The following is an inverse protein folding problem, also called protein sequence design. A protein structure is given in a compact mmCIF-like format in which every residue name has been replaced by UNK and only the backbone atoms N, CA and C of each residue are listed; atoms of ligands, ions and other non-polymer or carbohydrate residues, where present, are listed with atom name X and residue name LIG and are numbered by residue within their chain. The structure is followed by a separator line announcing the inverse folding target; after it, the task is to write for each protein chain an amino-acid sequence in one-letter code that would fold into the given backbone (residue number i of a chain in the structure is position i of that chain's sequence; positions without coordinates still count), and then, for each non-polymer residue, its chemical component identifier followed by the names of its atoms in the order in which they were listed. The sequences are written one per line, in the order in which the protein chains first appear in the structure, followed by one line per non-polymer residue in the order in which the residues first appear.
data_IF_349716726629
#
_entry.id   IF_349716726629
#
_cell.length_a   1.000
_cell.length_b   1.000
_cell.length_c   1.000
_cell.angle_alpha   90.00
_cell.angle_beta   90.00
_cell.angle_gamma   90.00
#
_symmetry.space_group_name_H-M   'P 1'
#
loop_
_entity.id
_entity.type
_entity.pdbx_description
1 polymer ?
#
# COMPACT_ATOMS: atom_id res chain seq x y z
N UNK A 1 -7.58 3.11 71.42
CA UNK A 1 -6.26 3.96 71.29
C UNK A 1 -5.26 3.67 70.06
N UNK A 2 -5.08 4.10 69.08
CA UNK A 2 -3.95 4.50 68.49
C UNK A 2 -4.63 4.22 66.94
N UNK A 3 -3.60 5.39 66.02
CA UNK A 3 -3.58 5.73 65.34
C UNK A 3 -3.90 6.00 63.76
N UNK A 4 -4.15 7.50 63.17
CA UNK A 4 -3.71 7.82 62.02
C UNK A 4 -4.45 7.44 61.00
N UNK A 5 -6.19 7.70 60.52
CA UNK A 5 -5.92 8.72 59.29
C UNK A 5 -5.87 10.00 58.87
N UNK A 6 -5.48 10.20 57.94
CA UNK A 6 -5.05 11.56 57.52
C UNK A 6 -4.22 11.59 56.68
N UNK A 7 -4.02 11.17 55.45
CA UNK A 7 -2.42 11.63 54.51
C UNK A 7 -2.46 11.36 53.16
N UNK A 8 -2.76 12.26 52.14
CA UNK A 8 -2.16 12.23 51.16
C UNK A 8 -3.46 11.22 49.96
N UNK A 9 -4.45 11.95 49.50
CA UNK A 9 -4.24 11.97 47.86
C UNK A 9 -4.39 13.64 47.35
N UNK A 10 -2.51 13.63 46.49
CA UNK A 10 -2.20 14.18 45.84
C UNK A 10 -1.54 14.00 44.91
N UNK A 11 -2.03 13.07 43.64
CA UNK A 11 -1.52 12.95 42.16
C UNK A 11 -1.61 13.81 41.87
N UNK A 12 -0.06 13.94 41.72
CA UNK A 12 0.63 15.52 40.78
C UNK A 12 0.61 14.46 39.63
N UNK A 13 -0.25 15.49 38.45
CA UNK A 13 -0.04 15.10 37.09
C UNK A 13 0.88 16.10 36.68
N UNK A 14 2.06 15.44 36.23
CA UNK A 14 3.02 15.47 35.49
C UNK A 14 2.82 15.88 34.25
N UNK A 15 2.98 16.53 33.78
CA UNK A 15 3.13 16.87 32.26
C UNK A 15 3.92 16.14 31.36
N UNK A 16 3.90 15.49 30.71
CA UNK A 16 4.18 14.68 29.74
C UNK A 16 5.38 15.98 28.61
N UNK A 17 6.50 15.87 29.07
CA UNK A 17 7.70 16.54 28.24
C UNK A 17 7.05 15.58 26.73
N UNK A 18 6.71 16.46 26.00
CA UNK A 18 7.03 16.41 24.68
C UNK A 18 8.52 16.91 23.79
N UNK A 19 9.38 16.31 23.90
CA UNK A 19 10.70 16.77 22.88
C UNK A 19 10.17 16.75 21.59
N UNK A 20 10.07 18.46 21.86
CA UNK A 20 9.93 19.34 20.76
C UNK A 20 11.44 19.38 19.59
N UNK A 21 11.36 18.32 18.83
CA UNK A 21 12.38 18.32 17.97
C UNK A 21 12.52 19.92 17.33
N UNK A 22 14.05 20.66 18.06
CA UNK A 22 14.17 21.99 17.37
C UNK A 22 14.49 21.73 16.06
N UNK A 23 14.01 22.00 14.79
CA UNK A 23 14.35 22.20 13.37
C UNK A 23 15.23 23.53 13.33
N UNK A 24 16.57 23.17 12.83
CA UNK A 24 17.47 24.37 12.38
C UNK A 24 16.55 25.84 12.31
N UNK A 25 16.29 26.88 12.32
CA UNK A 25 16.10 28.44 12.24
C UNK A 25 16.69 28.48 10.65
N UNK A 26 16.09 28.09 9.72
CA UNK A 26 17.17 28.95 8.46
C UNK A 26 16.75 30.10 8.68
N UNK A 27 17.70 30.87 8.73
CA UNK A 27 17.25 32.53 8.80
C UNK A 27 16.92 32.58 7.27
N UNK A 28 15.44 33.62 7.80
CA UNK A 28 14.94 34.19 6.33
C UNK A 28 15.87 35.19 6.28
N UNK A 29 16.83 35.55 5.17
CA UNK A 29 17.19 36.62 4.43
C UNK A 29 15.86 37.44 3.74
N UNK A 30 15.74 37.98 4.58
CA UNK A 30 14.87 39.21 4.10
C UNK A 30 15.57 40.02 2.45
N UNK A 31 15.24 39.70 1.76
CA UNK A 31 15.48 40.27 0.39
C UNK A 31 15.18 41.55 -0.02
N UNK A 32 15.66 42.99 0.76
CA UNK A 32 15.60 43.95 0.13
C UNK A 32 15.42 44.51 -1.12
N UNK A 33 14.88 45.68 -1.43
CA UNK A 33 14.07 46.21 -2.60
C UNK A 33 15.46 46.09 -3.70
N UNK A 34 15.55 45.42 -4.55
CA UNK A 34 16.88 45.73 -5.77
C UNK A 34 16.98 47.16 -6.08
N UNK A 35 17.91 47.90 -5.54
CA UNK A 35 17.73 49.38 -6.03
C UNK A 35 19.04 49.19 -7.16
N UNK A 36 18.79 49.50 -8.65
CA UNK A 36 19.98 49.34 -9.84
C UNK A 36 21.17 49.96 -9.64
N UNK A 37 22.23 50.00 -10.16
CA UNK A 37 23.55 50.44 -9.48
C UNK A 37 23.38 51.75 -10.75
N UNK A 38 23.45 53.48 -10.49
CA UNK A 38 23.43 54.13 -11.39
C UNK A 38 25.29 54.11 -12.14
N UNK A 39 24.56 53.67 -13.06
CA UNK A 39 25.50 53.54 -14.27
C UNK A 39 25.06 54.81 -15.06
N UNK A 40 26.75 55.96 -15.06
CA UNK A 40 26.75 57.17 -16.18
C UNK A 40 26.33 56.71 -17.07
N UNK A 41 25.30 57.76 -17.70
CA UNK A 41 25.02 57.72 -19.35
C UNK A 41 26.55 58.58 -19.40
N UNK A 42 27.29 57.43 -20.48
CA UNK A 42 28.06 58.02 -21.52
C UNK A 42 26.78 58.26 -22.87
N UNK A 43 26.63 59.52 -23.36
CA UNK A 43 26.00 59.63 -24.60
C UNK A 43 26.39 59.08 -25.50
N UNK A 44 26.94 57.97 -26.53
CA UNK A 44 27.35 57.52 -27.08
C UNK A 44 26.08 57.90 -28.64
N UNK A 45 26.21 58.65 -29.20
CA UNK A 45 24.88 58.53 -30.51
C UNK A 45 24.92 57.68 -31.29
N UNK A 46 23.63 56.64 -31.02
CA UNK A 46 23.99 55.41 -32.35
C UNK A 46 23.90 57.06 -34.25
N UNK A 47 24.74 55.70 -34.68
CA UNK A 47 24.67 56.77 -36.13
C UNK A 47 23.38 56.07 -36.64
N UNK A 48 22.76 57.13 -37.45
CA UNK A 48 21.58 56.21 -37.88
C UNK A 48 21.68 55.65 -39.41
N UNK A 49 21.57 54.92 -39.70
CA UNK A 49 22.01 53.75 -40.64
C UNK A 49 20.77 54.60 -41.81
N UNK A 50 20.92 55.43 -42.79
CA UNK A 50 20.98 55.78 -43.85
C UNK A 50 20.57 54.73 -44.78
N UNK A 51 18.96 54.30 -45.09
CA UNK A 51 18.76 54.06 -46.32
C UNK A 51 18.91 54.59 -47.63
N UNK A 52 19.94 53.24 -48.24
CA UNK A 52 19.89 53.82 -49.93
C UNK A 52 18.83 54.90 -50.44
N UNK A 53 19.13 56.02 -50.99
CA UNK A 53 18.44 56.84 -51.90
C UNK A 53 18.18 56.05 -53.04
N UNK A 54 17.18 56.00 -53.45
CA UNK A 54 16.21 55.58 -55.05
C UNK A 54 17.36 55.76 -55.99
N UNK A 55 17.50 54.69 -56.36
CA UNK A 55 18.16 54.40 -57.77
C UNK A 55 16.83 54.76 -58.85
N UNK A 56 16.95 55.85 -59.68
CA UNK A 56 16.04 55.79 -60.78
C UNK A 56 16.14 54.15 -61.85
N UNK A 57 14.57 53.67 -61.18
CA UNK A 57 13.82 52.76 -62.18
C UNK A 57 12.95 53.66 -63.09
N UNK A 58 13.83 53.76 -64.32
CA UNK A 58 12.92 53.99 -65.64
C UNK A 58 11.72 53.12 -65.03
N UNK A 59 10.42 54.09 -65.71
CA UNK A 59 9.39 53.33 -66.07
C UNK A 59 9.31 53.57 -67.55
N UNK A 60 9.03 52.06 -67.72
CA UNK A 60 9.22 51.91 -69.21
C UNK A 60 7.16 51.84 -68.81
N UNK A 61 6.99 52.55 -69.58
CA UNK A 61 5.13 52.77 -70.07
C UNK A 61 5.32 51.40 -71.18
N UNK A 62 4.96 50.60 -70.34
CA UNK A 62 4.05 49.20 -71.41
C UNK A 62 2.46 49.72 -71.51
N UNK A 63 2.20 49.65 -72.67
CA UNK A 63 0.69 49.94 -73.85
C UNK A 63 -0.42 49.12 -72.57
N UNK A 64 -1.63 49.74 -72.28
CA UNK A 64 -2.35 48.34 -72.04
C UNK A 64 -3.58 48.20 -73.02
N UNK A 65 -2.84 46.50 -73.79
CA UNK A 65 -3.98 46.23 -74.66
C UNK A 65 -3.31 44.90 -74.84
N UNK A 66 -3.94 43.64 -74.03
CA UNK A 66 -4.57 42.70 -74.20
C UNK A 66 -4.39 41.47 -72.94
N UNK A 67 -5.34 40.55 -73.08
CA UNK A 67 -5.63 39.30 -72.44
C UNK A 67 -5.94 39.58 -70.52
N UNK A 68 -6.65 39.55 -70.43
CA UNK A 68 -7.89 39.38 -69.49
C UNK A 68 -7.92 37.68 -69.44
N UNK A 69 -7.64 36.97 -68.65
CA UNK A 69 -8.00 35.78 -68.04
C UNK A 69 -6.71 34.94 -66.92
N UNK A 70 -5.61 35.25 -67.19
CA UNK A 70 -4.56 34.69 -66.25
C UNK A 70 -4.43 34.94 -64.37
N UNK A 71 -5.30 36.12 -64.25
CA UNK A 71 -5.49 36.52 -63.11
C UNK A 71 -5.98 35.64 -61.87
N UNK A 72 -6.57 34.49 -62.06
CA UNK A 72 -7.12 33.73 -61.32
C UNK A 72 -6.09 32.40 -60.41
N UNK A 73 -5.44 32.33 -61.11
CA UNK A 73 -4.20 31.21 -60.32
C UNK A 73 -3.26 31.89 -59.59
N UNK A 74 -2.93 32.93 -59.35
CA UNK A 74 -2.12 33.93 -58.64
C UNK A 74 -3.04 33.85 -57.09
N UNK A 75 -3.74 34.05 -56.45
CA UNK A 75 -4.41 33.13 -55.40
C UNK A 75 -3.98 32.37 -54.72
N UNK A 76 -4.42 31.19 -55.61
CA UNK A 76 -4.05 29.79 -55.37
C UNK A 76 -2.76 29.57 -54.75
N UNK A 77 -1.96 30.10 -55.69
CA UNK A 77 -0.61 29.97 -55.02
C UNK A 77 -0.03 30.98 -54.09
N UNK A 78 -0.63 31.89 -53.10
CA UNK A 78 -0.08 32.54 -52.24
C UNK A 78 -0.52 31.78 -51.10
N UNK A 79 -1.73 30.84 -51.00
CA UNK A 79 -1.81 30.04 -49.87
C UNK A 79 -0.90 29.09 -49.45
N UNK A 80 -0.16 28.51 -50.40
CA UNK A 80 0.64 27.36 -50.48
C UNK A 80 2.05 28.02 -50.31
N UNK A 81 2.00 28.98 -50.10
CA UNK A 81 3.35 30.22 -49.32
C UNK A 81 3.24 30.44 -47.65
N UNK A 82 2.17 30.30 -47.40
CA UNK A 82 1.67 30.48 -46.40
C UNK A 82 2.84 29.30 -44.68
N UNK A 83 3.27 29.96 -43.88
CA UNK A 83 4.35 29.10 -42.89
C UNK A 83 3.05 28.03 -42.08
N UNK A 84 3.37 26.96 -41.88
CA UNK A 84 2.61 25.94 -41.57
C UNK A 84 2.00 26.31 -40.06
N UNK A 85 0.75 26.43 -39.73
CA UNK A 85 0.20 26.78 -38.26
C UNK A 85 0.85 25.82 -37.62
N UNK A 86 1.35 25.81 -36.34
CA UNK A 86 1.96 24.88 -35.08
C UNK A 86 0.16 23.89 -35.23
N UNK A 87 1.32 22.54 -34.79
CA UNK A 87 0.11 21.28 -34.99
C UNK A 87 -0.28 21.44 -33.53
N UNK A 88 -0.06 21.87 -32.74
CA UNK A 88 -0.77 22.48 -31.65
C UNK A 88 -0.59 23.38 -30.61
N UNK A 89 -2.29 23.58 -29.56
CA UNK A 89 -1.57 25.02 -29.33
C UNK A 89 -1.03 25.40 -27.93
N UNK A 90 -0.31 24.53 -27.45
CA UNK A 90 0.30 24.32 -26.43
C UNK A 90 2.01 24.84 -26.94
N UNK A 91 2.09 24.54 -28.61
CA UNK A 91 3.39 24.64 -29.54
C UNK A 91 4.70 25.24 -28.08
N UNK A 92 4.33 26.27 -28.34
CA UNK A 92 5.51 27.49 -28.00
C UNK A 92 5.45 27.44 -25.69
N UNK A 93 5.26 26.40 -25.35
CA UNK A 93 5.37 25.85 -24.06
C UNK A 93 6.37 25.22 -23.90
N UNK A 94 7.28 24.55 -24.89
CA UNK A 94 8.51 24.12 -24.93
C UNK A 94 8.28 22.34 -24.43
N UNK A 95 6.98 22.19 -24.21
CA UNK A 95 6.36 20.80 -23.76
C UNK A 95 5.21 20.51 -24.05
N UNK A 96 4.98 20.78 -25.53
CA UNK A 96 3.55 20.43 -26.06
C UNK A 96 2.70 19.45 -25.61
N UNK A 97 3.15 17.86 -25.73
CA UNK A 97 2.60 17.05 -25.46
C UNK A 97 2.24 16.59 -24.36
N UNK A 98 2.92 17.18 -23.14
CA UNK A 98 2.15 17.48 -21.88
C UNK A 98 1.40 17.86 -21.82
N UNK A 99 1.45 19.47 -22.12
CA UNK A 99 0.17 20.78 -21.96
C UNK A 99 -1.00 20.08 -22.91
N UNK A 100 -0.94 19.61 -23.83
CA UNK A 100 -1.89 19.05 -24.50
C UNK A 100 -2.93 18.14 -23.93
N UNK A 101 -2.42 16.89 -23.89
CA UNK A 101 -2.75 15.59 -22.41
C UNK A 101 -3.61 16.81 -21.17
N UNK A 102 -2.85 17.22 -20.66
CA UNK A 102 -3.16 17.62 -19.54
C UNK A 102 -4.61 18.54 -19.76
N UNK A 103 -4.37 19.51 -20.69
CA UNK A 103 -5.79 20.03 -21.00
C UNK A 103 -6.80 19.02 -21.54
N UNK A 104 -6.45 18.14 -22.48
CA UNK A 104 -7.73 16.93 -22.44
C UNK A 104 -8.00 16.44 -21.47
N UNK A 105 -7.37 16.13 -20.46
CA UNK A 105 -7.86 15.54 -18.82
C UNK A 105 -8.52 16.62 -18.30
N UNK A 106 -8.23 17.94 -18.33
CA UNK A 106 -8.91 18.75 -17.67
C UNK A 106 -10.27 19.04 -18.42
N UNK A 107 -10.39 18.77 -19.31
CA UNK A 107 -11.38 19.35 -20.34
C UNK A 107 -12.69 17.74 -19.52
N UNK A 108 -12.28 16.67 -19.52
CA UNK A 108 -12.80 15.91 -19.91
C UNK A 108 -12.90 15.38 -18.12
N UNK A 109 -12.45 16.18 -17.16
CA UNK A 109 -12.47 15.99 -15.84
C UNK A 109 -13.97 17.79 -15.80
N UNK A 110 -14.02 18.00 -16.62
CA UNK A 110 -14.99 19.64 -16.21
C UNK A 110 -16.06 19.00 -17.20
N UNK A 111 -16.26 18.55 -18.25
CA UNK A 111 -17.31 17.97 -18.80
C UNK A 111 -18.01 16.62 -18.05
N UNK A 112 -17.32 15.83 -17.40
CA UNK A 112 -17.86 14.96 -16.48
C UNK A 112 -18.57 15.90 -15.64
N UNK A 113 -17.82 16.76 -14.70
CA UNK A 113 -18.54 17.09 -13.73
C UNK A 113 -19.68 18.03 -13.95
N UNK A 114 -19.85 18.30 -15.07
CA UNK A 114 -20.71 19.55 -15.39
C UNK A 114 -22.19 18.59 -16.19
N UNK A 115 -21.75 17.36 -16.73
CA UNK A 115 -22.95 16.39 -16.84
C UNK A 115 -23.01 15.77 -15.46
N UNK A 116 -22.75 14.82 -14.72
CA UNK A 116 -22.85 14.41 -13.09
C UNK A 116 -23.58 15.39 -12.28
N UNK A 117 -23.22 17.13 -12.62
CA UNK A 117 -24.22 18.20 -12.19
C UNK A 117 -25.52 18.19 -12.51
N UNK A 118 -25.99 18.17 -13.92
CA UNK A 118 -26.94 18.00 -14.80
C UNK A 118 -27.78 17.51 -14.44
N UNK A 119 -27.19 16.00 -13.96
CA UNK A 119 -27.99 14.48 -13.49
C UNK A 119 -27.97 14.53 -12.10
N UNK A 120 -27.81 16.01 -11.61
CA UNK A 120 -28.01 15.97 -9.85
C UNK A 120 -26.93 15.04 -9.03
N UNK A 121 -26.42 14.29 -9.07
CA UNK A 121 -25.22 13.42 -8.89
C UNK A 121 -24.03 13.84 -8.20
N UNK A 122 -23.86 15.22 -8.14
CA UNK A 122 -23.13 16.03 -7.70
C UNK A 122 -23.54 16.83 -6.74
N UNK A 123 -23.52 17.71 -5.18
CA UNK A 123 -22.03 16.61 -4.37
C UNK A 123 -22.86 15.62 -4.11
N UNK A 124 -22.00 14.79 -4.02
CA UNK A 124 -22.00 13.21 -3.40
C UNK A 124 -21.68 13.46 -2.11
N UNK A 125 -22.61 12.89 -0.76
CA UNK A 125 -21.95 13.06 0.72
C UNK A 125 -21.21 12.21 1.22
N UNK A 126 -20.43 12.05 1.80
CA UNK A 126 -19.14 11.48 1.90
C UNK A 126 -19.47 10.10 2.42
N UNK A 127 -20.87 9.72 2.92
CA UNK A 127 -20.83 8.38 3.34
C UNK A 127 -21.50 7.27 2.10
N UNK A 128 -21.84 8.03 1.00
CA UNK A 128 -22.32 7.85 -0.20
C UNK A 128 -21.00 7.46 -1.22
N UNK A 129 -19.95 8.38 -0.91
CA UNK A 129 -19.01 7.95 -1.77
C UNK A 129 -17.57 6.67 -1.24
N UNK A 130 -18.39 6.72 0.19
CA UNK A 130 -17.66 5.33 0.66
C UNK A 130 -18.13 3.78 0.45
N UNK A 131 -19.67 4.09 -0.03
CA UNK A 131 -20.70 2.85 -0.42
C UNK A 131 -19.94 3.15 -1.69
N UNK A 132 -19.32 3.41 -2.69
CA UNK A 132 -19.14 3.22 -4.05
C UNK A 132 -18.46 2.24 -4.72
N UNK A 133 -18.55 1.40 -5.41
CA UNK A 133 -17.67 -0.06 -5.77
C UNK A 133 -16.03 0.92 -5.95
N UNK A 134 -15.31 0.03 -5.31
CA UNK A 134 -14.05 0.76 -5.07
C UNK A 134 -12.87 -0.08 -6.73
N UNK A 135 -12.69 1.03 -7.42
CA UNK A 135 -11.53 0.10 -8.80
C UNK A 135 -10.62 0.96 -7.94
N UNK A 136 -9.45 0.33 -7.97
CA UNK A 136 -8.34 0.52 -7.78
C UNK A 136 -7.50 0.96 -8.89
N UNK A 137 -7.34 2.16 -9.01
CA UNK A 137 -6.46 2.90 -9.96
C UNK A 137 -5.00 2.91 -9.72
N UNK A 138 -4.03 2.27 -10.53
CA UNK A 138 -2.93 2.29 -10.61
C UNK A 138 -2.57 3.11 -11.92
N UNK A 139 -1.92 4.21 -11.35
CA UNK A 139 -1.16 4.61 -12.86
C UNK A 139 0.09 4.84 -13.26
N UNK A 140 -0.11 4.43 -14.47
CA UNK A 140 1.99 4.42 -14.94
C UNK A 140 2.86 5.26 -14.33
N UNK A 141 3.43 4.80 -14.08
CA UNK A 141 5.07 5.31 -13.14
C UNK A 141 4.98 6.86 -13.76
N UNK A 142 5.76 7.62 -13.10
CA UNK A 142 6.32 9.14 -13.70
C UNK A 142 7.43 8.54 -14.85
N UNK A 143 7.92 7.79 -15.09
CA UNK A 143 9.11 7.60 -15.65
C UNK A 143 8.71 6.82 -17.00
N UNK A 144 7.33 5.78 -16.69
CA UNK A 144 6.58 5.53 -17.84
C UNK A 144 5.86 6.63 -18.20
N UNK A 145 5.13 7.14 -18.03
CA UNK A 145 4.22 8.02 -18.61
C UNK A 145 5.56 9.28 -19.15
N UNK A 146 6.33 9.61 -18.21
CA UNK A 146 7.30 10.62 -19.43
C UNK A 146 7.76 9.57 -20.67
N UNK A 147 8.05 8.34 -20.60
CA UNK A 147 8.20 7.51 -22.25
C UNK A 147 7.46 7.99 -23.13
N UNK A 148 6.03 7.80 -22.61
CA UNK A 148 5.00 7.47 -23.29
C UNK A 148 4.67 9.23 -23.98
N UNK A 149 4.91 10.06 -23.25
CA UNK A 149 4.91 11.61 -23.34
C UNK A 149 6.07 11.89 -24.58
N UNK A 150 6.99 11.58 -24.30
CA UNK A 150 8.57 11.82 -24.67
C UNK A 150 9.00 13.11 -24.10
N UNK A 151 8.39 13.14 -22.60
CA UNK A 151 9.65 14.99 -21.77
C UNK A 151 9.94 13.85 -20.81
N UNK A 152 10.61 14.30 -20.18
CA UNK A 152 11.03 14.44 -18.99
C UNK A 152 10.27 14.80 -17.95
N UNK A 153 9.70 13.55 -16.66
CA UNK A 153 9.08 13.96 -15.91
C UNK A 153 9.21 14.75 -14.48
N UNK A 154 8.36 15.75 -14.26
CA UNK A 154 9.53 16.52 -12.70
C UNK A 154 7.84 15.72 -11.88
N UNK A 155 8.71 15.56 -10.56
CA UNK A 155 7.43 15.21 -9.24
C UNK A 155 6.17 15.96 -9.68
N UNK A 156 6.18 17.26 -9.79
CA UNK A 156 5.29 18.10 -9.50
C UNK A 156 4.60 18.00 -10.81
N UNK A 157 4.90 18.21 -11.65
CA UNK A 157 4.30 17.52 -13.08
C UNK A 157 3.28 16.65 -12.96
N UNK A 158 3.92 15.48 -12.69
CA UNK A 158 3.43 13.54 -12.33
C UNK A 158 2.48 13.54 -11.42
N UNK A 159 2.48 14.73 -10.30
CA UNK A 159 1.17 14.63 -9.30
C UNK A 159 0.13 15.78 -9.52
N UNK A 160 0.65 17.18 -10.77
CA UNK A 160 -0.71 17.38 -11.75
C UNK A 160 -1.61 16.67 -11.96
N UNK A 161 -1.02 15.58 -12.92
CA UNK A 161 -1.57 14.75 -13.80
C UNK A 161 -2.03 13.98 -13.20
N UNK A 162 -1.49 13.03 -12.17
CA UNK A 162 -2.35 12.46 -11.04
C UNK A 162 -3.18 12.50 -10.22
N UNK A 163 -3.16 14.04 -9.99
CA UNK A 163 -4.43 14.83 -9.22
C UNK A 163 -5.50 14.45 -10.18
N UNK A 164 -5.62 14.85 -11.64
CA UNK A 164 -6.54 14.83 -12.56
C UNK A 164 -7.61 13.57 -12.68
N UNK A 165 -6.26 12.93 -12.88
CA UNK A 165 -6.95 11.31 -13.10
C UNK A 165 -7.59 10.83 -12.07
N UNK A 166 -7.07 11.28 -10.80
CA UNK A 166 -7.63 10.98 -9.35
C UNK A 166 -9.16 11.06 -9.69
N UNK A 167 -9.24 12.61 -9.83
CA UNK A 167 -11.07 13.63 -10.03
C UNK A 167 -11.42 12.44 -10.89
N UNK A 168 -10.94 12.26 -12.28
CA UNK A 168 -12.11 11.42 -13.25
C UNK A 168 -12.28 10.32 -13.12
N UNK A 169 -11.55 9.76 -12.05
CA UNK A 169 -11.73 8.37 -11.74
C UNK A 169 -12.66 8.47 -10.59
N UNK A 170 -12.79 8.91 -9.90
CA UNK A 170 -14.00 9.43 -8.60
C UNK A 170 -15.20 9.64 -9.70
N UNK A 171 -15.62 10.23 -10.28
CA UNK A 171 -16.67 10.92 -11.33
C UNK A 171 -16.86 9.43 -12.19
N UNK A 172 -15.87 8.74 -12.44
CA UNK A 172 -16.37 7.50 -13.03
C UNK A 172 -16.86 6.32 -12.46
N UNK A 173 -16.37 6.58 -11.01
CA UNK A 173 -17.33 5.45 -9.55
C UNK A 173 -18.43 5.68 -9.83
N UNK A 174 -19.01 7.38 -9.54
CA UNK A 174 -20.60 7.84 -9.72
C UNK A 174 -20.86 7.55 -10.94
N UNK A 175 -20.16 7.58 -12.31
CA UNK A 175 -21.21 7.74 -12.90
C UNK A 175 -21.77 6.31 -13.35
N UNK A 176 -20.65 5.29 -13.08
CA UNK A 176 -20.66 3.57 -13.16
C UNK A 176 -21.85 3.67 -12.25
N UNK A 177 -21.54 4.18 -10.88
CA UNK A 177 -22.92 3.67 -10.03
C UNK A 177 -24.36 4.15 -10.17
N UNK A 178 -24.48 5.12 -11.12
CA UNK A 178 -25.61 5.72 -11.53
C UNK A 178 -26.10 5.39 -13.04
N UNK A 179 -25.33 4.14 -13.44
CA UNK A 179 -26.26 3.18 -14.50
C UNK A 179 -25.90 4.47 -15.56
N UNK A 180 -25.40 5.64 -15.49
CA UNK A 180 -24.73 6.10 -16.79
C UNK A 180 -23.89 5.76 -17.67
N UNK A 181 -23.95 4.94 -18.37
CA UNK A 181 -22.57 3.73 -19.53
C UNK A 181 -22.00 4.66 -20.37
N UNK A 182 -22.56 5.49 -21.14
CA UNK A 182 -22.08 6.17 -21.96
C UNK A 182 -21.03 7.12 -21.46
N UNK A 183 -21.57 7.85 -20.27
CA UNK A 183 -20.10 9.07 -19.65
C UNK A 183 -18.98 7.99 -19.19
N UNK A 184 -20.03 6.91 -18.34
CA UNK A 184 -18.82 5.96 -17.41
C UNK A 184 -17.69 5.42 -18.79
N UNK A 185 -18.45 5.11 -20.17
CA UNK A 185 -17.70 4.46 -21.37
C UNK A 185 -16.50 5.78 -21.66
N UNK A 186 -16.76 6.88 -21.77
CA UNK A 186 -16.05 7.94 -22.66
C UNK A 186 -14.88 8.43 -21.62
N UNK A 187 -15.37 8.14 -20.05
CA UNK A 187 -14.30 8.32 -18.79
C UNK A 187 -13.31 7.23 -18.94
N UNK A 188 -13.68 5.96 -18.76
CA UNK A 188 -12.88 4.88 -18.47
C UNK A 188 -12.03 4.46 -20.25
N UNK A 189 -12.18 4.92 -20.98
CA UNK A 189 -11.75 5.29 -22.41
C UNK A 189 -10.49 5.45 -22.29
N UNK A 190 -10.46 6.98 -21.74
CA UNK A 190 -9.45 8.17 -21.52
C UNK A 190 -8.33 7.46 -20.49
N UNK A 191 -8.86 7.11 -19.50
CA UNK A 191 -8.39 6.73 -17.78
C UNK A 191 -7.13 5.78 -18.58
N UNK A 192 -7.99 4.48 -19.02
CA UNK A 192 -7.23 2.94 -19.92
C UNK A 192 -5.75 3.66 -20.47
N UNK A 193 -5.88 4.92 -21.04
CA UNK A 193 -4.57 5.04 -21.67
C UNK A 193 -3.33 5.79 -20.49
N UNK A 194 -4.20 6.04 -19.40
CA UNK A 194 -3.08 6.16 -18.16
C UNK A 194 -3.11 5.32 -17.38
N UNK A 195 -3.58 4.26 -17.46
CA UNK A 195 -3.82 3.21 -16.24
C UNK A 195 -2.21 2.15 -16.90
N UNK A 196 -1.44 1.89 -16.05
CA UNK A 196 -0.22 0.61 -16.03
C UNK A 196 -0.55 -0.71 -16.32
N UNK A 197 -0.01 -0.57 -17.34
CA UNK A 197 0.02 -2.32 -17.92
C UNK A 197 0.17 -3.45 -16.69
N UNK A 198 1.26 -2.86 -16.15
CA UNK A 198 1.37 -3.89 -14.61
C UNK A 198 0.47 -3.87 -13.28
N UNK A 199 -0.62 -3.09 -13.89
CA UNK A 199 -2.19 -2.80 -12.59
C UNK A 199 -1.95 -4.45 -11.89
N UNK A 200 -2.61 -5.57 -12.70
CA UNK A 200 -2.67 -6.90 -11.93
C UNK A 200 -1.47 -7.13 -10.87
N UNK A 201 -0.16 -7.09 -11.90
CA UNK A 201 0.82 -7.17 -10.53
C UNK A 201 0.83 -6.49 -9.58
N UNK A 202 1.11 -5.07 -9.86
CA UNK A 202 0.84 -4.27 -8.36
C UNK A 202 -0.56 -4.53 -7.50
N UNK A 203 -1.67 -4.93 -7.88
CA UNK A 203 -2.84 -5.40 -7.09
C UNK A 203 -2.51 -6.33 -6.52
N UNK A 204 -1.73 -7.37 -7.24
CA UNK A 204 -1.32 -9.16 -6.34
C UNK A 204 -0.26 -8.66 -5.73
N UNK A 205 0.45 -7.64 -5.52
CA UNK A 205 1.23 -7.25 -4.95
C UNK A 205 1.27 -6.99 -3.51
N UNK A 206 1.73 -8.02 -2.25
CA UNK A 206 1.57 -7.97 -1.15
C UNK A 206 0.11 -8.77 -0.45
N UNK A 207 -0.56 -9.26 -1.65
CA UNK A 207 -1.74 -10.18 -1.04
C UNK A 207 -1.13 -11.43 -0.70
N UNK A 208 -0.79 -12.16 0.38
CA UNK A 208 -0.47 -13.47 0.19
C UNK A 208 -1.05 -14.59 -0.29
N UNK A 209 -0.94 -15.50 -0.99
CA UNK A 209 -1.19 -16.96 -1.53
C UNK A 209 -1.99 -17.87 -0.52
N UNK A 210 -3.34 -17.82 -0.55
CA UNK A 210 -4.02 -18.57 0.19
C UNK A 210 -3.32 -20.13 0.74
N UNK A 211 -3.32 -20.42 1.50
CA UNK A 211 -3.06 -22.14 2.16
C UNK A 211 -4.23 -22.42 2.02
N UNK A 212 -3.97 -24.30 1.40
CA UNK A 212 -5.19 -25.05 1.59
C UNK A 212 -4.64 -26.39 2.82
N UNK A 213 -5.94 -26.65 3.27
CA UNK A 213 -5.47 -28.14 4.23
C UNK A 213 -5.60 -29.53 2.99
N UNK A 214 -4.91 -30.28 3.49
CA UNK A 214 -4.82 -31.39 2.69
C UNK A 214 -6.61 -32.90 2.74
N UNK A 215 -6.79 -33.10 1.35
CA UNK A 215 -7.65 -34.06 1.82
C UNK A 215 -7.88 -34.80 3.01
N UNK A 216 -7.05 -35.11 3.91
CA UNK A 216 -7.07 -35.29 5.51
C UNK A 216 -7.28 -34.50 6.45
N UNK A 217 -7.37 -33.24 6.31
CA UNK A 217 -7.50 -31.99 6.99
C UNK A 217 -6.47 -31.57 7.53
N UNK A 218 -5.13 -32.07 6.85
CA UNK A 218 -3.76 -31.62 7.73
C UNK A 218 -3.27 -30.37 7.14
N UNK A 219 -2.80 -29.58 7.79
CA UNK A 219 -2.28 -28.14 7.34
C UNK A 219 -0.53 -28.51 7.30
N UNK A 220 -0.04 -28.72 6.22
CA UNK A 220 1.01 -28.41 6.07
C UNK A 220 2.07 -27.51 5.41
N UNK A 221 3.08 -26.65 6.52
CA UNK A 221 3.59 -25.67 6.81
C UNK A 221 5.36 -25.88 6.65
N UNK A 222 6.15 -24.76 6.57
CA UNK A 222 7.66 -24.45 7.34
C UNK A 222 8.20 -23.24 7.44
N UNK A 223 8.89 -23.76 9.13
CA UNK A 223 9.76 -22.66 9.52
C UNK A 223 10.80 -23.01 9.35
N UNK A 224 11.78 -21.41 9.60
CA UNK A 224 13.30 -21.48 9.58
C UNK A 224 13.50 -20.60 10.38
N UNK A 225 14.40 -20.77 11.09
CA UNK A 225 15.52 -19.55 11.81
C UNK A 225 16.98 -20.38 12.16
N UNK A 226 17.77 -19.33 11.83
CA UNK A 226 19.26 -19.43 11.56
C UNK A 226 19.70 -20.59 10.01
N UNK A 227 20.03 -21.65 10.61
CA UNK A 227 20.21 -22.80 9.82
C UNK A 227 19.56 -23.75 9.92
N UNK A 228 18.38 -23.66 10.91
CA UNK A 228 17.33 -24.67 11.46
C UNK A 228 16.31 -24.61 10.58
N UNK A 229 15.51 -25.64 9.96
CA UNK A 229 14.72 -25.57 8.95
C UNK A 229 13.70 -26.78 10.05
N UNK A 230 12.10 -26.15 10.05
CA UNK A 230 11.30 -27.19 10.58
C UNK A 230 9.95 -27.28 9.94
N UNK A 231 9.53 -28.81 9.30
CA UNK A 231 8.51 -29.20 8.85
C UNK A 231 7.55 -29.53 9.73
N UNK A 232 6.09 -28.90 9.35
CA UNK A 232 5.18 -29.06 10.51
C UNK A 232 3.77 -29.40 9.70
N UNK A 233 3.41 -30.44 10.08
CA UNK A 233 2.00 -31.08 9.75
C UNK A 233 0.86 -30.50 11.46
N UNK A 234 -0.43 -29.90 11.22
CA UNK A 234 -1.17 -29.92 11.99
C UNK A 234 -2.33 -30.86 11.68
N UNK A 235 -2.94 -31.29 12.84
CA UNK A 235 -4.52 -32.10 12.54
C UNK A 235 -5.14 -31.40 13.61
N UNK A 236 -6.30 -31.24 13.63
CA UNK A 236 -7.35 -30.63 14.51
C UNK A 236 -7.14 -31.96 15.36
N UNK A 237 -7.45 -31.61 16.75
CA UNK A 237 -8.14 -33.19 17.44
C UNK A 237 -9.72 -32.89 17.49
N UNK A 238 -10.24 -34.45 16.91
CA UNK A 238 -11.27 -34.09 16.71
C UNK A 238 -11.76 -34.20 18.77
N UNK A 239 -12.73 -33.47 18.96
CA UNK A 239 -13.17 -33.78 20.42
C UNK A 239 -13.96 -34.99 19.87
N UNK A 240 -14.21 -35.85 21.16
CA UNK A 240 -14.80 -36.93 21.08
C UNK A 240 -16.28 -36.32 20.83
N UNK A 241 -16.74 -36.91 19.85
CA UNK A 241 -18.31 -36.27 19.63
C UNK A 241 -19.04 -37.09 21.25
N UNK A 242 -19.20 -36.25 22.15
CA UNK A 242 -20.53 -35.98 23.03
C UNK A 242 -21.47 -36.41 22.24
N UNK A 243 -21.87 -38.17 21.69
CA UNK A 243 -23.13 -38.80 21.45
C UNK A 243 -24.04 -37.65 22.38
N UNK A 244 -24.41 -36.75 22.09
CA UNK A 244 -25.17 -35.94 22.73
C UNK A 244 -26.66 -37.08 22.86
N UNK A 245 -26.78 -37.79 24.04
CA UNK A 245 -28.28 -38.31 24.27
C UNK A 245 -28.98 -37.24 24.27
N UNK A 246 -30.04 -37.19 23.29
CA UNK A 246 -30.95 -36.20 23.43
C UNK A 246 -32.17 -36.65 24.82
N UNK A 247 -31.62 -35.91 25.55
CA UNK A 247 -32.64 -36.67 26.81
C UNK A 247 -34.15 -35.74 26.60
N UNK A 248 -35.03 -36.36 25.78
CA UNK A 248 -36.71 -35.85 25.50
C UNK A 248 -36.84 -35.24 26.49
N UNK A 249 -37.05 -34.34 26.55
CA UNK A 249 -37.98 -33.18 27.63
C UNK A 249 -39.07 -33.37 27.82
N UNK A 250 -39.80 -34.28 27.25
CA UNK A 250 -41.13 -34.71 27.42
C UNK A 250 -41.90 -35.09 28.42
N UNK A 251 -40.82 -35.61 29.38
CA UNK A 251 -41.29 -36.59 30.59
C UNK A 251 -41.22 -35.75 32.20
N UNK A 252 -40.72 -34.28 32.20
CA UNK A 252 -41.01 -33.66 33.36
C UNK A 252 -42.42 -33.04 33.82
N UNK A 253 -43.48 -33.93 34.34
CA UNK A 253 -44.32 -33.28 34.49
C UNK A 253 -45.46 -32.44 34.94
N UNK A 254 -43.93 -32.28 35.98
CA UNK A 254 -44.52 -31.10 37.22
C UNK A 254 -43.41 -30.36 37.34
N UNK A 255 -43.88 -28.89 38.18
CA UNK A 255 -42.35 -27.96 38.48
C UNK A 255 -41.63 -28.53 39.81
N UNK A 256 -42.75 -29.95 40.60
CA UNK A 256 -42.26 -29.93 42.25
C UNK A 256 -41.04 -31.28 41.87
N UNK A 257 -41.45 -31.86 40.66
CA UNK A 257 -40.70 -32.95 40.23
C UNK A 257 -38.84 -32.20 39.87
N UNK A 258 -39.38 -30.80 38.97
CA UNK A 258 -38.38 -30.34 38.32
C UNK A 258 -37.35 -29.96 39.27
N UNK A 259 -38.19 -29.46 40.89
CA UNK A 259 -37.36 -28.98 41.75
C UNK A 259 -36.99 -29.97 42.92
N UNK A 260 -37.56 -31.20 42.89
CA UNK A 260 -36.79 -32.71 43.44
C UNK A 260 -35.64 -32.92 42.55
N UNK A 261 -35.50 -33.06 41.86
CA UNK A 261 -34.55 -33.22 40.74
C UNK A 261 -33.08 -32.31 40.59
N UNK A 262 -33.32 -31.17 40.96
CA UNK A 262 -32.07 -29.72 41.26
C UNK A 262 -31.75 -30.22 42.96
N UNK A 263 -32.75 -30.65 44.19
CA UNK A 263 -32.50 -30.67 45.37
C UNK A 263 -31.63 -31.75 45.41
N UNK A 264 -32.06 -33.04 45.24
CA UNK A 264 -31.58 -34.43 45.10
C UNK A 264 -30.03 -34.75 43.93
N UNK A 265 -29.13 -33.39 43.63
CA UNK A 265 -28.14 -33.88 42.95
C UNK A 265 -27.08 -34.14 44.27
N UNK A 266 -26.69 -35.47 44.74
CA UNK A 266 -25.57 -34.86 45.06
C UNK A 266 -24.34 -34.54 45.10
N UNK A 267 -23.73 -33.16 45.31
CA UNK A 267 -22.15 -32.81 44.99
C UNK A 267 -21.91 -33.81 43.21
N UNK A 268 -22.43 -32.87 42.30
CA UNK A 268 -21.74 -32.78 41.07
C UNK A 268 -20.64 -32.37 40.76
N UNK A 269 -19.31 -33.24 41.40
CA UNK A 269 -18.01 -33.06 40.64
C UNK A 269 -18.74 -33.06 39.42
N UNK A 270 -18.03 -31.86 38.46
CA UNK A 270 -17.92 -31.58 37.09
C UNK A 270 -17.52 -32.76 37.01
N UNK A 271 -18.36 -33.61 36.36
CA UNK A 271 -17.05 -34.85 35.48
C UNK A 271 -16.28 -34.42 34.73
N UNK A 272 -15.06 -34.93 35.46
CA UNK A 272 -13.70 -34.55 34.65
C UNK A 272 -13.83 -34.01 33.31
N UNK A 273 -14.05 -33.23 32.61
CA UNK A 273 -14.69 -33.04 31.56
C UNK A 273 -12.97 -32.96 30.67
N UNK A 274 -13.19 -34.41 29.87
CA UNK A 274 -12.73 -35.34 28.91
C UNK A 274 -11.58 -33.86 28.10
N UNK A 275 -10.59 -33.50 28.92
CA UNK A 275 -9.53 -32.35 28.26
C UNK A 275 -8.73 -33.12 27.35
N UNK A 276 -8.91 -32.76 25.40
CA UNK A 276 -8.46 -33.08 24.19
C UNK A 276 -7.03 -33.20 24.70
N UNK A 277 -6.43 -34.60 24.53
CA UNK A 277 -4.58 -34.52 24.79
C UNK A 277 -4.42 -34.11 23.50
N UNK A 278 -3.64 -32.68 23.26
CA UNK A 278 -2.68 -32.76 22.31
C UNK A 278 -1.68 -33.37 22.40
N UNK A 279 -1.47 -33.88 21.20
CA UNK A 279 0.15 -34.95 21.37
C UNK A 279 1.23 -34.08 19.95
N UNK A 280 2.47 -33.45 20.74
CA UNK A 280 3.26 -32.87 19.99
C UNK A 280 4.76 -33.65 19.82
N UNK A 281 4.80 -34.01 18.15
CA UNK A 281 6.25 -34.94 18.18
C UNK A 281 7.25 -34.37 17.35
N UNK A 282 8.27 -34.48 17.59
CA UNK A 282 9.66 -33.69 17.05
C UNK A 282 10.26 -34.62 16.68
N UNK A 283 10.67 -34.86 15.40
CA UNK A 283 11.51 -36.43 15.17
C UNK A 283 11.18 -37.34 15.64
N UNK A 284 9.42 -37.78 16.07
CA UNK A 284 9.12 -38.93 16.24
C UNK A 284 9.10 -39.08 18.13
N UNK A 285 9.78 -37.75 18.82
CA UNK A 285 10.00 -37.80 19.94
C UNK A 285 9.19 -36.88 20.42
N UNK A 286 8.25 -36.98 22.01
CA UNK A 286 7.81 -35.44 22.74
C UNK A 286 8.34 -35.08 22.65
N UNK A 287 7.74 -33.21 22.86
CA UNK A 287 8.31 -31.95 22.72
C UNK A 287 8.89 -32.13 24.40
N UNK A 288 8.92 -32.79 25.15
CA UNK A 288 9.22 -33.05 26.82
C UNK A 288 10.81 -33.44 26.25
N UNK A 289 11.06 -34.26 25.90
CA UNK A 289 11.78 -35.26 25.65
C UNK A 289 13.01 -34.79 24.80
N UNK A 290 12.35 -34.41 24.18
CA UNK A 290 13.52 -33.63 22.51
C UNK A 290 14.09 -32.59 23.08
N UNK A 291 13.08 -31.31 24.00
CA UNK A 291 13.96 -30.46 24.50
C UNK A 291 13.76 -30.03 25.77
N UNK A 292 15.24 -30.33 26.55
CA UNK A 292 15.75 -30.45 27.63
C UNK A 292 15.45 -29.02 28.69
N UNK A 293 15.50 -27.83 27.58
CA UNK A 293 15.27 -26.62 27.87
C UNK A 293 13.89 -26.50 28.27
N UNK A 294 12.88 -25.92 29.34
CA UNK A 294 11.75 -25.34 29.46
C UNK A 294 11.41 -24.20 28.50
N UNK A 295 12.53 -23.40 28.18
CA UNK A 295 12.51 -21.83 27.83
C UNK A 295 12.31 -22.34 26.02
N UNK A 296 12.76 -23.18 25.50
CA UNK A 296 12.49 -24.32 24.42
C UNK A 296 11.05 -24.82 24.24
N UNK A 297 10.71 -25.45 25.31
CA UNK A 297 9.61 -26.20 25.39
C UNK A 297 8.53 -24.74 24.92
N UNK A 298 8.91 -23.26 25.89
CA UNK A 298 7.71 -22.54 26.18
C UNK A 298 7.54 -22.08 24.71
N UNK A 299 8.75 -21.66 23.80
CA UNK A 299 8.72 -21.30 22.41
C UNK A 299 8.12 -21.84 21.33
N UNK A 300 8.13 -23.34 21.81
CA UNK A 300 7.63 -24.29 20.64
C UNK A 300 5.64 -23.84 20.73
N UNK A 301 4.84 -23.86 22.58
CA UNK A 301 4.24 -23.84 22.50
C UNK A 301 3.48 -22.42 22.41
N UNK A 302 4.48 -21.44 22.19
CA UNK A 302 3.81 -20.03 22.45
C UNK A 302 2.56 -19.95 21.30
N UNK A 303 2.75 -19.89 20.13
CA UNK A 303 1.82 -19.76 18.77
C UNK A 303 0.24 -20.01 19.53
N UNK A 304 0.45 -21.62 20.03
CA UNK A 304 -0.75 -21.66 20.64
C UNK A 304 -1.21 -21.18 21.99
N UNK A 305 -0.02 -20.89 22.73
CA UNK A 305 -0.46 -20.23 23.93
C UNK A 305 -0.91 -18.50 23.51
N UNK A 306 -0.47 -17.63 22.77
CA UNK A 306 -1.07 -16.87 22.32
C UNK A 306 -2.74 -17.02 22.01
N UNK A 307 -2.75 -17.85 21.22
CA UNK A 307 -4.26 -18.04 20.49
C UNK A 307 -5.49 -18.40 21.27
N UNK A 308 -5.14 -19.32 22.69
CA UNK A 308 -5.99 -20.29 23.24
C UNK A 308 -6.13 -21.13 22.99
N UNK A 309 -5.56 -21.66 22.05
CA UNK A 309 -5.70 -22.98 21.31
C UNK A 309 -4.51 -24.36 21.59
N UNK A 310 -4.48 -24.24 22.79
CA UNK A 310 -3.88 -25.12 23.50
C UNK A 310 -4.70 -26.82 23.81
N UNK A 311 -4.05 -27.50 23.79
CA UNK A 311 -5.05 -29.21 23.17
C UNK A 311 -5.87 -29.66 21.89
N UNK A 312 -6.04 -28.04 21.15
CA UNK A 312 -6.84 -28.27 20.37
C UNK A 312 -6.29 -28.93 18.74
N UNK A 313 -4.96 -29.07 18.77
CA UNK A 313 -4.14 -29.51 17.35
C UNK A 313 -3.41 -30.99 17.98
N UNK A 314 -3.30 -31.54 17.39
CA UNK A 314 -2.34 -33.09 17.07
C UNK A 314 -1.42 -31.93 15.99
N UNK A 315 0.17 -32.27 16.46
CA UNK A 315 1.50 -31.63 15.69
C UNK A 315 2.47 -33.02 15.55
N UNK A 316 3.25 -33.03 14.16
CA UNK A 316 3.93 -33.60 13.72
C UNK A 316 4.90 -32.92 12.84
N UNK A 317 6.31 -33.35 13.44
CA UNK A 317 7.31 -31.82 13.33
C UNK A 317 8.43 -32.50 12.90
N UNK A 318 8.74 -32.67 11.77
CA UNK A 318 10.69 -32.56 11.38
C UNK A 318 11.41 -31.50 11.15
N UNK A 319 12.37 -31.68 11.95
CA UNK A 319 13.62 -30.30 12.48
C UNK A 319 14.76 -30.93 11.85
N UNK A 320 15.25 -30.12 11.11
CA UNK A 320 16.67 -30.74 10.83
C UNK A 320 18.14 -29.05 11.03
N UNK A 321 18.98 -29.32 11.34
CA UNK A 321 19.90 -28.79 10.95
C UNK A 321 20.26 -27.61 12.74
N UNK A 322 21.10 -26.69 12.80
CA UNK A 322 21.30 -25.65 13.43
C UNK A 322 21.24 -26.36 15.05
N UNK A 323 20.80 -25.73 16.05
CA UNK A 323 21.10 -26.13 17.41
C UNK A 323 19.45 -25.71 18.09
N UNK A 324 18.89 -26.20 19.50
CA UNK A 324 18.07 -26.07 20.31
C UNK A 324 17.34 -25.10 20.24
N UNK A 325 17.58 -23.75 20.32
CA UNK A 325 16.95 -22.43 20.09
C UNK A 325 16.77 -21.89 18.88
N UNK A 326 17.55 -22.32 17.74
CA UNK A 326 17.41 -22.40 16.17
C UNK A 326 16.06 -23.35 16.10
N UNK A 327 16.13 -24.59 16.08
CA UNK A 327 14.87 -25.52 16.13
C UNK A 327 13.72 -25.39 16.87
N UNK A 328 13.69 -24.85 17.89
CA UNK A 328 12.19 -24.21 18.95
C UNK A 328 11.54 -22.90 18.06
N UNK A 329 12.62 -22.15 17.51
CA UNK A 329 12.07 -20.58 16.97
C UNK A 329 11.90 -21.22 15.47
N UNK A 330 12.31 -22.14 15.24
CA UNK A 330 11.75 -22.46 13.70
C UNK A 330 10.40 -22.80 13.53
N UNK A 331 10.31 -24.09 14.81
CA UNK A 331 9.10 -24.65 15.06
C UNK A 331 7.96 -24.12 15.16
N UNK A 332 8.40 -22.85 16.51
CA UNK A 332 6.72 -22.16 17.07
C UNK A 332 6.68 -21.29 15.02
N UNK A 333 7.46 -20.87 14.63
CA UNK A 333 7.61 -20.42 13.28
C UNK A 333 6.44 -21.27 12.57
N UNK A 334 6.40 -22.45 11.96
CA UNK A 334 6.15 -23.41 11.58
C UNK A 334 4.25 -23.48 11.77
N UNK A 335 4.39 -23.93 13.06
CA UNK A 335 3.21 -23.53 14.12
C UNK A 335 2.45 -22.45 13.98
N UNK A 336 2.91 -21.49 13.80
CA UNK A 336 2.14 -19.73 13.80
C UNK A 336 1.80 -20.07 12.42
N UNK A 337 2.10 -20.72 11.01
CA UNK A 337 1.46 -20.30 9.84
C UNK A 337 0.48 -21.91 9.50
N UNK A 338 1.02 -22.63 10.30
CA UNK A 338 -0.61 -23.91 10.24
C UNK A 338 -1.54 -23.28 10.75
N UNK A 339 -1.48 -22.80 12.07
CA UNK A 339 -2.72 -22.19 13.16
C UNK A 339 -3.39 -21.46 11.71
N UNK A 340 -2.90 -20.40 11.08
CA UNK A 340 -3.13 -19.21 10.10
C UNK A 340 -4.23 -19.88 9.23
N UNK A 341 -3.84 -21.83 8.62
CA UNK A 341 -4.28 -22.07 7.21
C UNK A 341 -5.32 -22.69 8.28
N UNK A 342 -5.74 -22.75 9.30
CA UNK A 342 -7.17 -23.53 9.88
C UNK A 342 -8.34 -22.51 10.20
N UNK A 343 -7.61 -21.34 11.20
CA UNK A 343 -8.17 -19.84 11.46
C UNK A 343 -6.76 -18.92 10.52
N UNK A 344 -7.62 -18.19 9.67
CA UNK A 344 -7.09 -16.76 8.59
C UNK A 344 -7.60 -15.83 9.85
N UNK A 345 -8.23 -15.48 10.62
CA UNK A 345 -9.00 -14.55 11.33
C UNK A 345 -8.07 -14.34 12.59
N UNK A 346 -6.96 -15.15 13.01
CA UNK A 346 -5.75 -15.20 13.91
C UNK A 346 -5.06 -14.48 13.29
N UNK A 347 -4.40 -13.92 12.02
CA UNK A 347 -3.69 -13.03 11.37
C UNK A 347 -2.76 -11.87 11.69
N UNK A 348 -3.95 -10.77 12.27
CA UNK A 348 -3.73 -10.36 12.89
C UNK A 348 -3.05 -10.17 14.44
N UNK A 349 -3.45 -10.83 15.12
CA UNK A 349 -3.09 -11.12 16.69
C UNK A 349 -1.65 -11.91 16.06
N UNK A 350 -1.85 -12.96 15.25
CA UNK A 350 -0.24 -13.30 14.78
C UNK A 350 0.78 -12.27 14.40
N UNK A 351 0.78 -11.49 13.58
CA UNK A 351 1.15 -10.10 13.00
C UNK A 351 1.62 -9.39 14.61
N UNK A 352 0.90 -9.30 15.21
CA UNK A 352 1.11 -8.16 16.25
C UNK A 352 2.16 -8.75 17.02
N UNK A 353 2.35 -10.41 17.64
CA UNK A 353 3.11 -10.60 18.59
C UNK A 353 4.43 -11.44 17.60
N UNK A 354 4.37 -10.96 16.32
CA UNK A 354 5.87 -11.24 15.42
C UNK A 354 5.88 -12.87 15.76
N UNK A 355 4.70 -13.22 15.03
CA UNK A 355 5.01 -14.85 15.27
C UNK A 355 5.06 -15.27 13.46
N UNK A 356 4.22 -14.33 12.88
CA UNK A 356 4.18 -14.41 11.63
C UNK A 356 5.72 -14.28 10.44
N UNK A 357 6.42 -13.26 11.34
CA UNK A 357 7.85 -12.68 10.89
C UNK A 357 8.56 -13.94 10.67
N UNK A 358 8.92 -14.20 9.78
CA UNK A 358 11.03 -15.24 10.05
C UNK A 358 11.68 -14.38 10.35
N UNK A 359 12.66 -14.46 11.24
CA UNK A 359 13.70 -14.06 12.04
C UNK A 359 14.91 -14.15 10.80
N UNK A 360 15.21 -13.06 10.57
CA UNK A 360 16.44 -12.39 9.60
C UNK A 360 17.60 -12.76 10.42
N UNK A 361 17.35 -12.94 11.33
CA UNK A 361 19.31 -12.57 11.96
C UNK A 361 19.76 -13.78 11.74
N UNK A 362 21.50 -13.61 11.17
CA UNK A 362 21.97 -14.68 10.71
C UNK A 362 23.49 -14.41 11.11
N UNK A 363 24.13 -15.59 11.52
CA UNK A 363 25.39 -15.63 11.57
C UNK A 363 26.02 -14.36 10.65
N UNK A 364 26.77 -13.59 11.30
CA UNK A 364 27.81 -12.53 10.37
C UNK A 364 29.34 -13.56 9.72
N UNK A 365 29.68 -13.33 8.29
CA UNK A 365 30.57 -14.01 8.24
C UNK A 365 31.66 -13.23 8.74
N UNK A 366 33.11 -14.19 9.24
CA UNK A 366 34.30 -13.67 9.46
C UNK A 366 34.87 -12.19 8.24
N UNK A 367 35.41 -11.34 8.59
CA UNK A 367 36.58 -10.06 7.85
C UNK A 367 37.42 -10.11 7.65
N UNK A 368 38.29 -10.35 6.71
CA UNK A 368 39.56 -9.87 6.86
C UNK A 368 40.33 -8.87 7.79
N UNK A 369 41.07 -8.86 8.60
CA UNK A 369 42.23 -7.79 9.51
C UNK A 369 40.89 -7.64 10.53
N UNK A 370 40.07 -9.00 10.92
CA UNK A 370 39.09 -8.69 12.28
C UNK A 370 39.80 -10.35 13.15
N UNK A 371 39.80 -10.51 13.89
CA UNK A 371 39.25 -11.28 14.58
C UNK A 371 38.20 -12.43 14.75
N UNK A 372 37.08 -11.95 14.64
CA UNK A 372 35.51 -12.61 14.12
C UNK A 372 34.70 -11.50 13.25
N UNK A 373 33.42 -11.94 13.40
CA UNK A 373 32.66 -11.08 12.07
C UNK A 373 32.74 -9.50 12.69
N UNK A 374 32.85 -8.52 13.62
CA UNK A 374 33.15 -7.25 14.45
C UNK A 374 34.38 -7.54 15.34
N UNK A 375 34.68 -8.48 16.24
CA UNK A 375 35.60 -7.73 16.70
C UNK A 375 37.58 -7.89 16.29
N UNK A 376 38.00 -6.60 16.19
CA UNK A 376 39.33 -6.50 15.89
C UNK A 376 40.50 -6.73 16.58
N UNK A 377 41.29 -7.05 15.92
CA UNK A 377 42.73 -7.22 16.92
C UNK A 377 42.90 -5.67 18.00
N UNK A 378 43.69 -6.22 19.08
CA UNK A 378 44.13 -4.90 19.55
C UNK A 378 45.02 -4.01 18.67
N UNK A 379 44.41 -2.83 18.35
CA UNK A 379 45.00 -1.64 18.11
C UNK A 379 46.36 -0.88 18.72
N UNK A 380 47.21 -0.85 18.30
CA UNK A 380 48.18 0.26 19.77
C UNK A 380 48.67 1.32 18.98
N UNK A 381 48.81 2.21 19.20
CA UNK A 381 48.89 3.59 18.59
C UNK A 381 49.93 4.20 18.70
N UNK A 382 50.50 4.07 19.32
CA UNK A 382 52.36 4.57 19.47
C UNK A 382 52.63 6.17 18.44
#
# INVERSE_FOLDING_TARGET
MSCRMQGLLRASLAPVRRHAFRSPRRALATRGPFVPPLQQMQTGGIPMRQWPMEEDLEYEEEDPDSDSDEEVDKFGELIERGKPAPASPSFYSGRAAYYDQLAQVESAVNHTRSALKMLQLLPLPDFAREALPNRPAVWKTAKEMGADLQVSMTSSRYRAMTRLLGQLNEYYRIAFAAGCDDLALRTRNLLNIFESPAKTAALTRGRRKTLYTDQLGRSYTFGKRKTSTARVWMVPVALPSEELEVVDLEQVASLDEAAALLTSQPDRFHEPQLVPKSTILINNIPVGEYFAVPADRERVVRPLKMTGLLGAYNIFTLVRGGGSTGQSGALAHGIAKGLLVHNPDLGDLMRRTKLLRRDPRMVERKKPGRAKARKGYTWVKR
#
